data_IF_804442271467
#
_entry.id   IF_804442271467
#
_cell.length_a   1.000
_cell.length_b   1.000
_cell.length_c   1.000
_cell.angle_alpha   90.00
_cell.angle_beta   90.00
_cell.angle_gamma   90.00
#
_symmetry.space_group_name_H-M   'P 1'
#
loop_
_entity.id
_entity.type
_entity.pdbx_description
1 polymer ?
#
# COMPACT_ATOMS: atom_id res chain seq x y z
N UNK A 1 -3.67 -28.25 1.36
CA UNK A 1 -4.88 -27.61 2.33
C UNK A 1 -4.57 -26.43 2.42
N UNK A 2 -4.77 -25.71 1.21
CA UNK A 2 -4.49 -24.03 1.08
C UNK A 2 -5.63 -23.18 0.76
N UNK A 3 -6.89 -24.16 1.11
CA UNK A 3 -8.40 -23.39 0.40
C UNK A 3 -8.87 -22.14 1.41
N UNK A 4 -9.02 -21.23 0.75
CA UNK A 4 -9.58 -19.89 1.09
C UNK A 4 -8.91 -19.34 2.06
N UNK A 5 -7.74 -18.76 2.01
CA UNK A 5 -7.13 -17.38 3.09
C UNK A 5 -6.20 -17.27 2.10
N UNK A 6 -5.56 -15.49 2.36
CA UNK A 6 -4.41 -15.49 1.74
C UNK A 6 -3.12 -16.17 2.29
N UNK A 7 -2.37 -15.50 1.57
CA UNK A 7 -1.08 -16.88 2.13
C UNK A 7 -0.17 -15.61 3.19
N UNK A 8 0.03 -14.28 3.19
CA UNK A 8 -0.16 -13.61 4.17
C UNK A 8 -0.54 -13.91 5.50
N UNK A 9 -1.74 -13.78 5.46
CA UNK A 9 -2.58 -14.38 6.63
C UNK A 9 -2.55 -15.26 7.45
N UNK A 10 -2.59 -16.79 6.57
CA UNK A 10 -2.23 -17.96 7.35
C UNK A 10 -0.49 -18.03 7.97
N UNK A 11 0.22 -17.40 6.85
CA UNK A 11 1.44 -17.15 7.26
C UNK A 11 1.63 -16.31 9.29
N UNK A 12 1.24 -15.17 8.63
CA UNK A 12 1.09 -14.55 10.37
C UNK A 12 0.02 -14.77 11.80
N UNK A 13 -0.81 -15.60 11.39
CA UNK A 13 -1.20 -16.62 12.12
C UNK A 13 -0.14 -17.81 12.65
N UNK A 14 0.52 -18.74 11.67
CA UNK A 14 1.05 -19.60 12.22
C UNK A 14 2.41 -18.98 13.03
N UNK A 15 2.82 -17.71 12.60
CA UNK A 15 4.33 -17.08 13.40
C UNK A 15 3.72 -16.89 14.80
N UNK A 16 2.06 -16.05 14.77
CA UNK A 16 1.86 -15.90 16.44
C UNK A 16 1.26 -17.43 17.12
N UNK A 17 1.02 -18.50 16.49
CA UNK A 17 0.85 -19.65 16.97
C UNK A 17 2.13 -19.96 17.67
N UNK A 18 3.38 -20.08 16.82
CA UNK A 18 4.65 -20.80 17.10
C UNK A 18 5.05 -19.43 18.28
N UNK A 19 4.67 -18.73 18.65
CA UNK A 19 5.00 -17.23 19.30
C UNK A 19 6.49 -16.79 18.83
N UNK A 20 6.83 -17.03 17.70
CA UNK A 20 7.91 -16.79 17.02
C UNK A 20 8.14 -15.27 16.21
N UNK A 21 8.77 -14.73 16.18
CA UNK A 21 9.14 -13.28 15.27
C UNK A 21 9.69 -13.38 14.15
N UNK A 22 10.82 -14.71 13.41
CA UNK A 22 11.19 -14.97 12.18
C UNK A 22 10.49 -16.37 11.86
N UNK A 23 10.26 -16.87 11.31
CA UNK A 23 9.93 -18.50 10.75
C UNK A 23 10.49 -18.86 9.33
N UNK A 24 10.62 -19.94 8.87
CA UNK A 24 11.13 -20.57 7.48
C UNK A 24 9.87 -21.30 7.12
N UNK A 25 9.34 -21.14 6.18
CA UNK A 25 8.04 -21.96 5.67
C UNK A 25 8.45 -22.41 4.25
N UNK A 26 8.39 -23.75 4.29
CA UNK A 26 8.66 -24.55 2.90
C UNK A 26 7.21 -24.58 2.04
N UNK A 27 6.87 -23.67 0.75
CA UNK A 27 5.83 -23.68 0.10
C UNK A 27 6.26 -23.97 -1.35
N UNK A 28 5.93 -25.03 -1.32
CA UNK A 28 6.31 -26.26 -2.44
C UNK A 28 7.73 -26.62 -2.66
N UNK A 29 8.56 -26.13 -3.51
CA UNK A 29 9.99 -25.97 -3.99
C UNK A 29 10.47 -25.26 -3.17
N UNK A 30 9.97 -24.06 -2.77
CA UNK A 30 10.35 -22.68 -2.33
C UNK A 30 10.62 -22.37 -0.11
N UNK A 31 11.24 -21.88 0.13
CA UNK A 31 11.33 -21.64 1.48
C UNK A 31 11.23 -19.92 1.62
N UNK A 32 10.32 -19.43 2.32
CA UNK A 32 9.41 -18.07 2.57
C UNK A 32 9.78 -18.23 3.69
N UNK A 33 11.16 -16.96 4.07
CA UNK A 33 11.28 -16.54 5.74
C UNK A 33 10.39 -15.49 5.65
N UNK A 34 9.60 -15.20 6.43
CA UNK A 34 8.89 -14.54 7.19
C UNK A 34 9.10 -13.67 8.37
N UNK A 35 9.49 -12.42 8.46
CA UNK A 35 9.99 -11.51 9.57
C UNK A 35 8.88 -10.31 10.14
N UNK A 36 8.69 -10.69 11.25
CA UNK A 36 7.45 -10.00 12.24
C UNK A 36 8.17 -8.78 13.02
N UNK A 37 9.73 -8.51 13.11
CA UNK A 37 10.39 -7.77 14.30
C UNK A 37 10.89 -6.96 13.59
N UNK A 38 11.10 -5.52 13.98
CA UNK A 38 11.54 -4.69 13.40
C UNK A 38 12.94 -4.38 13.22
N UNK A 39 13.40 -5.00 14.12
CA UNK A 39 14.90 -4.76 14.67
C UNK A 39 15.63 -5.78 13.48
N UNK A 40 15.21 -7.41 13.40
CA UNK A 40 14.85 -8.37 11.94
C UNK A 40 14.94 -7.22 10.72
N UNK A 41 13.85 -6.73 10.06
CA UNK A 41 13.50 -5.80 9.16
C UNK A 41 14.51 -4.91 9.20
N UNK A 42 15.04 -4.14 10.30
CA UNK A 42 16.37 -3.47 9.51
C UNK A 42 17.32 -4.14 8.63
N UNK A 43 17.48 -5.45 9.87
CA UNK A 43 18.97 -6.39 9.03
C UNK A 43 18.59 -6.47 7.60
N UNK A 44 17.33 -6.89 7.65
CA UNK A 44 16.79 -7.44 5.93
C UNK A 44 16.88 -6.29 5.04
N UNK A 45 15.90 -5.58 5.21
CA UNK A 45 15.76 -4.48 3.99
C UNK A 45 17.07 -2.82 4.30
N UNK A 46 17.82 -2.63 5.40
CA UNK A 46 18.71 -1.76 5.52
C UNK A 46 20.47 -2.70 5.42
N UNK A 47 20.95 -3.42 5.74
CA UNK A 47 22.14 -4.28 6.24
C UNK A 47 22.35 -5.00 4.82
N UNK A 48 21.27 -5.70 4.55
CA UNK A 48 21.19 -7.15 3.51
C UNK A 48 20.88 -6.20 2.41
N UNK A 49 20.00 -5.83 1.84
CA UNK A 49 19.21 -5.12 1.00
C UNK A 49 19.78 -5.55 -0.18
N UNK A 50 21.35 -5.35 -0.48
CA UNK A 50 21.58 -5.89 -1.98
C UNK A 50 21.80 -7.31 -2.14
N UNK A 51 21.38 -8.00 -0.89
CA UNK A 51 21.92 -9.55 -1.43
C UNK A 51 20.15 -9.94 -1.36
N UNK A 52 18.80 -9.50 -0.86
CA UNK A 52 17.52 -9.46 -0.51
C UNK A 52 16.66 -8.99 -0.97
N UNK A 53 17.36 -8.29 -2.17
CA UNK A 53 16.16 -6.84 -2.51
C UNK A 53 16.15 -7.73 -3.75
N UNK A 54 16.63 -8.31 -4.64
CA UNK A 54 16.55 -8.90 -5.85
C UNK A 54 15.35 -9.02 -6.31
N UNK A 55 14.26 -9.50 -7.37
CA UNK A 55 12.78 -10.16 -7.32
C UNK A 55 13.63 -11.33 -8.14
N UNK A 56 12.73 -12.43 -7.62
CA UNK A 56 13.12 -13.69 -8.71
C UNK A 56 12.32 -14.17 -9.84
N UNK A 57 13.59 -14.70 -10.78
CA UNK A 57 13.03 -15.08 -12.05
C UNK A 57 11.85 -15.98 -11.90
N UNK A 58 10.43 -15.33 -12.23
CA UNK A 58 9.15 -16.13 -12.58
C UNK A 58 9.22 -15.93 -13.84
N UNK A 59 8.65 -17.23 -14.13
CA UNK A 59 7.75 -16.94 -15.35
C UNK A 59 6.32 -16.00 -16.16
N UNK A 60 5.36 -15.89 -14.45
CA UNK A 60 4.58 -14.76 -14.51
C UNK A 60 5.19 -13.62 -14.57
N UNK A 61 6.30 -13.21 -14.15
CA UNK A 61 6.67 -11.99 -13.59
C UNK A 61 7.56 -11.59 -15.28
N UNK A 62 8.25 -12.34 -16.07
CA UNK A 62 8.63 -11.79 -17.12
C UNK A 62 7.63 -12.32 -18.25
N UNK A 63 6.19 -12.81 -18.38
CA UNK A 63 4.97 -12.43 -19.09
C UNK A 63 4.76 -11.14 -18.81
N UNK A 64 4.12 -10.80 -17.82
CA UNK A 64 3.77 -9.37 -17.43
C UNK A 64 4.13 -8.38 -17.38
N UNK A 65 5.85 -8.49 -17.30
CA UNK A 65 6.40 -7.12 -17.67
C UNK A 65 7.26 -7.15 -19.02
N UNK A 66 6.86 -7.76 -20.22
CA UNK A 66 7.43 -7.65 -21.51
C UNK A 66 8.62 -8.15 -20.93
N UNK A 67 9.28 -9.27 -20.61
CA UNK A 67 10.86 -9.32 -20.75
C UNK A 67 11.12 -8.54 -19.59
N UNK A 68 11.04 -8.28 -18.38
CA UNK A 68 11.53 -7.46 -17.57
C UNK A 68 12.21 -6.13 -17.85
N UNK A 69 11.24 -5.71 -18.66
CA UNK A 69 11.21 -4.09 -18.73
C UNK A 69 10.53 -3.11 -18.08
N UNK A 70 10.18 -3.70 -17.05
CA UNK A 70 8.83 -3.03 -15.99
C UNK A 70 9.82 -2.87 -14.65
N UNK A 71 9.95 -1.82 -13.80
CA UNK A 71 11.14 -1.96 -12.85
C UNK A 71 10.86 -2.67 -11.25
N UNK A 72 9.22 -2.56 -11.62
CA UNK A 72 8.95 -3.18 -10.29
C UNK A 72 8.89 -4.42 -10.19
N UNK A 73 9.05 -4.94 -11.07
CA UNK A 73 8.89 -6.83 -11.67
C UNK A 73 10.67 -7.32 -11.52
N UNK A 74 11.20 -6.34 -12.27
CA UNK A 74 13.00 -7.02 -12.95
C UNK A 74 13.84 -6.96 -11.86
N UNK A 75 14.44 -8.44 -11.52
CA UNK A 75 15.64 -8.81 -10.66
C UNK A 75 16.52 -7.40 -10.74
N UNK A 76 17.31 -7.39 -9.67
CA UNK A 76 18.53 -6.43 -9.45
C UNK A 76 19.36 -6.61 -10.67
N UNK A 77 20.38 -5.49 -10.85
CA UNK A 77 21.09 -5.93 -11.83
C UNK A 77 21.02 -4.61 -13.02
N UNK A 78 21.73 -3.95 -13.93
CA UNK A 78 22.00 -3.10 -14.45
C UNK A 78 20.71 -2.96 -15.88
N UNK A 79 20.34 -3.68 -15.70
CA UNK A 79 18.63 -2.73 -16.66
C UNK A 79 17.62 -2.51 -15.46
N UNK A 80 17.28 -2.86 -14.39
CA UNK A 80 17.04 -2.66 -13.51
C UNK A 80 17.28 -1.31 -12.82
N UNK A 81 18.83 -0.97 -12.62
CA UNK A 81 19.06 0.39 -12.64
C UNK A 81 19.25 1.59 -13.33
N UNK A 82 19.08 0.93 -14.31
CA UNK A 82 18.60 2.14 -15.50
C UNK A 82 17.56 2.19 -15.67
N UNK A 83 16.57 1.55 -15.64
CA UNK A 83 14.73 1.77 -15.75
C UNK A 83 14.79 2.42 -14.52
N UNK A 84 15.37 1.93 -13.40
CA UNK A 84 15.06 2.88 -11.84
C UNK A 84 15.50 3.96 -12.05
N UNK A 85 16.42 4.48 -12.62
CA UNK A 85 17.28 5.89 -12.99
C UNK A 85 16.77 6.40 -14.03
N UNK A 86 16.02 6.35 -15.08
CA UNK A 86 14.75 7.09 -15.81
C UNK A 86 13.72 7.56 -15.56
N UNK A 87 13.23 6.44 -14.42
CA UNK A 87 11.78 6.58 -14.00
C UNK A 87 12.00 7.75 -13.14
N UNK A 88 12.63 7.51 -11.94
CA UNK A 88 13.19 8.43 -11.14
C UNK A 88 13.73 10.06 -12.04
N UNK A 89 14.48 9.67 -12.74
CA UNK A 89 15.36 10.93 -12.98
C UNK A 89 14.64 11.86 -14.45
N UNK A 90 13.81 11.47 -15.20
CA UNK A 90 12.71 11.57 -16.24
C UNK A 90 11.25 11.81 -15.84
N UNK A 91 10.16 10.95 -15.31
CA UNK A 91 9.53 10.45 -15.03
C UNK A 91 8.80 10.77 -13.47
N UNK A 92 9.41 10.90 -12.38
CA UNK A 92 9.04 10.82 -11.24
C UNK A 92 8.95 12.70 -10.43
N UNK A 93 9.90 13.38 -11.96
CA UNK A 93 10.49 14.30 -10.62
C UNK A 93 9.50 15.65 -10.48
N UNK A 94 10.21 16.51 -9.68
CA UNK A 94 9.11 17.42 -9.11
C UNK A 94 8.63 18.46 -10.42
N UNK A 95 9.57 18.34 -11.64
CA UNK A 95 9.13 19.12 -12.63
C UNK A 95 7.76 18.75 -13.53
N UNK A 96 7.99 17.66 -13.64
CA UNK A 96 6.40 16.64 -14.10
C UNK A 96 5.43 16.44 -13.42
N UNK A 97 5.91 16.29 -12.07
CA UNK A 97 4.85 16.75 -11.02
C UNK A 97 4.08 17.92 -10.85
N UNK A 98 4.54 19.09 -11.25
CA UNK A 98 4.34 20.44 -11.36
C UNK A 98 3.37 21.02 -12.35
N UNK A 99 4.03 20.08 -13.12
CA UNK A 99 3.50 20.31 -14.90
C UNK A 99 2.40 19.53 -15.16
N UNK A 100 1.85 18.33 -14.57
CA UNK A 100 0.60 17.37 -13.85
C UNK A 100 -0.42 17.83 -13.07
N UNK A 101 0.41 19.21 -12.72
CA UNK A 101 -0.50 19.84 -11.19
C UNK A 101 -1.97 19.91 -11.92
N UNK A 102 -2.39 20.97 -13.39
CA UNK A 102 -3.71 20.94 -13.44
C UNK A 102 -4.39 19.99 -14.09
N UNK A 103 -4.01 18.69 -14.40
CA UNK A 103 -4.28 17.69 -14.74
C UNK A 103 -4.70 16.64 -13.69
N UNK A 104 -4.00 16.94 -12.55
CA UNK A 104 -4.72 16.11 -11.27
C UNK A 104 -5.32 16.56 -10.55
N UNK A 105 -5.84 18.23 -10.87
CA UNK A 105 -7.00 19.09 -10.21
C UNK A 105 -7.99 18.32 -10.94
N UNK A 106 -7.84 18.87 -12.19
CA UNK A 106 -9.17 18.18 -13.18
C UNK A 106 -9.57 16.53 -12.73
N UNK A 107 -9.18 15.80 -12.58
CA UNK A 107 -9.11 14.42 -12.60
C UNK A 107 -9.81 14.60 -10.88
N UNK A 108 -9.66 15.37 -10.32
CA UNK A 108 -10.32 15.36 -8.50
C UNK A 108 -11.40 16.28 -9.02
N UNK A 109 -11.26 16.95 -9.42
CA UNK A 109 -13.12 17.96 -10.01
C UNK A 109 -14.20 16.67 -10.66
N UNK A 110 -13.34 15.66 -11.17
CA UNK A 110 -14.54 14.90 -12.00
C UNK A 110 -14.60 13.94 -11.09
N UNK A 111 -14.01 13.46 -10.16
CA UNK A 111 -14.62 12.53 -9.05
C UNK A 111 -15.27 13.14 -8.61
N UNK A 112 -15.39 14.95 -7.80
CA UNK A 112 -16.12 15.25 -6.83
C UNK A 112 -17.24 15.33 -7.61
N UNK A 113 -17.32 15.11 -9.32
CA UNK A 113 -18.52 15.80 -9.80
C UNK A 113 -18.85 14.42 -10.22
N UNK A 114 -18.42 13.29 -10.02
CA UNK A 114 -18.98 12.39 -10.19
C UNK A 114 -19.87 11.85 -8.83
N UNK A 115 -18.74 11.63 -7.94
CA UNK A 115 -19.92 11.80 -6.10
C UNK A 115 -21.34 12.66 -6.21
N UNK A 116 -20.71 13.65 -6.32
CA UNK A 116 -22.15 14.90 -6.57
C UNK A 116 -23.22 13.95 -7.41
N UNK A 117 -23.09 13.67 -8.87
CA UNK A 117 -23.94 13.45 -9.36
C UNK A 117 -24.63 11.91 -9.16
N UNK A 118 -23.61 10.68 -8.41
CA UNK A 118 -24.59 9.55 -7.79
C UNK A 118 -25.41 10.07 -6.56
N UNK A 119 -25.00 10.70 -5.79
CA UNK A 119 -25.67 11.51 -4.59
C UNK A 119 -27.01 12.73 -4.87
N UNK A 120 -27.24 12.56 -6.49
CA UNK A 120 -28.67 13.66 -6.42
C UNK A 120 -29.33 12.97 -7.45
N UNK A 121 -29.18 11.62 -8.30
CA UNK A 121 -29.59 10.83 -8.87
C UNK A 121 -30.94 10.08 -8.41
N UNK A 122 -32.30 10.56 -8.66
CA UNK A 122 -33.50 9.66 -8.05
C UNK A 122 -33.82 8.63 -8.35
N UNK A 123 -32.94 8.07 -9.55
CA UNK A 123 -33.09 6.64 -10.07
C UNK A 123 -32.06 5.71 -9.99
N UNK A 124 -31.40 6.02 -9.35
CA UNK A 124 -29.96 5.03 -8.31
C UNK A 124 -29.82 5.38 -6.98
N UNK A 125 -29.88 4.38 -5.80
CA UNK A 125 -29.33 4.57 -4.55
C UNK A 125 -28.94 5.43 -4.30
N UNK A 126 -28.80 6.58 -3.47
CA UNK A 126 -28.39 7.52 -2.63
C UNK A 126 -26.76 7.45 -1.94
N UNK A 127 -26.56 6.11 -2.61
CA UNK A 127 -25.05 5.65 -1.76
C UNK A 127 -23.94 5.60 -2.69
N UNK A 128 -22.98 5.98 -2.07
CA UNK A 128 -21.71 5.84 -2.49
C UNK A 128 -20.70 4.87 -2.15
N UNK A 129 -20.46 4.07 -2.94
CA UNK A 129 -19.37 3.39 -2.68
C UNK A 129 -17.92 3.84 -2.63
N UNK A 130 -17.32 4.41 -1.35
CA UNK A 130 -16.62 5.35 -1.35
C UNK A 130 -15.27 3.95 -1.70
N UNK A 131 -15.45 2.66 -1.60
CA UNK A 131 -13.98 1.59 -1.71
C UNK A 131 -13.61 1.70 -3.41
N UNK A 132 -15.01 1.86 -3.94
CA UNK A 132 -15.00 2.00 -5.65
C UNK A 132 -14.46 3.30 -6.51
N UNK A 133 -14.85 3.88 -5.43
CA UNK A 133 -14.77 5.71 -5.99
C UNK A 133 -12.89 5.94 -5.91
N UNK A 134 -12.50 5.44 -4.61
CA UNK A 134 -11.06 5.71 -4.15
C UNK A 134 -10.15 4.69 -4.49
N UNK A 135 -10.58 3.37 -5.26
CA UNK A 135 -9.78 2.47 -6.20
C UNK A 135 -9.65 2.60 -7.61
N UNK A 136 -10.90 3.49 -8.42
CA UNK A 136 -10.21 3.81 -9.35
C UNK A 136 -10.15 5.38 -9.75
N UNK A 137 -9.97 6.30 -8.24
CA UNK A 137 -8.90 7.27 -8.29
C UNK A 137 -7.32 6.87 -8.18
N UNK A 138 -7.21 5.60 -7.52
CA UNK A 138 -5.54 5.30 -7.57
C UNK A 138 -5.57 4.08 -7.76
N UNK A 139 -6.05 3.44 -9.19
CA UNK A 139 -6.62 2.52 -9.48
C UNK A 139 -5.76 1.51 -10.25
N UNK A 140 -4.45 2.02 -10.89
CA UNK A 140 -3.51 1.78 -11.81
C UNK A 140 -2.42 1.59 -11.22
N UNK A 141 -1.55 1.50 -10.22
CA UNK A 141 -0.36 2.42 -9.33
C UNK A 141 0.43 0.30 -8.34
N UNK A 142 -0.58 0.02 -7.93
CA UNK A 142 -0.17 -1.02 -7.02
C UNK A 142 -0.93 -2.29 -6.83
N UNK A 143 -1.19 -3.20 -8.38
CA UNK A 143 -2.10 -4.36 -8.14
C UNK A 143 -0.36 -5.00 -8.29
N UNK A 144 -0.22 -5.94 -7.38
CA UNK A 144 1.04 -6.93 -6.86
C UNK A 144 2.40 -7.01 -7.29
N UNK A 145 2.90 -7.21 -5.77
CA UNK A 145 4.38 -7.55 -5.73
C UNK A 145 5.03 -7.39 -4.83
N UNK A 146 5.50 -8.26 -4.07
CA UNK A 146 6.48 -8.58 -2.98
C UNK A 146 7.22 -10.05 -3.13
N UNK A 147 7.88 -10.66 -3.89
CA UNK A 147 8.35 -11.76 -3.51
C UNK A 147 10.24 -11.09 -4.12
N UNK A 148 10.96 -11.09 -2.68
CA UNK A 148 12.77 -11.10 -3.25
C UNK A 148 12.90 -12.63 -3.12
N UNK A 149 14.69 -12.84 -3.85
CA UNK A 149 15.17 -13.89 -3.72
C UNK A 149 16.53 -13.82 -3.00
N UNK A 150 16.80 -14.08 -1.79
CA UNK A 150 18.28 -14.51 -1.32
C UNK A 150 19.01 -15.01 -1.89
N UNK A 151 20.47 -15.25 -1.94
CA UNK A 151 21.60 -15.57 -1.25
C UNK A 151 21.69 -16.43 -0.03
N UNK A 152 22.90 -16.94 0.20
CA UNK A 152 22.61 -17.64 1.41
C UNK A 152 23.45 -16.25 2.46
N UNK A 153 23.04 -16.98 3.42
CA UNK A 153 23.31 -15.45 4.36
C UNK A 153 22.91 -15.79 5.89
N UNK A 154 23.75 -15.79 6.86
CA UNK A 154 23.39 -15.77 8.24
C UNK A 154 22.70 -14.00 8.45
N UNK A 155 21.45 -14.16 9.12
CA UNK A 155 20.85 -12.70 9.12
C UNK A 155 20.32 -13.02 10.80
N UNK A 156 20.10 -12.23 11.73
CA UNK A 156 19.53 -12.22 13.09
C UNK A 156 20.05 -13.63 14.03
N UNK A 157 21.15 -13.85 13.19
CA UNK A 157 21.55 -15.66 14.21
C UNK A 157 20.71 -16.83 13.51
N UNK A 158 20.23 -16.06 12.29
CA UNK A 158 19.59 -17.44 11.62
C UNK A 158 20.32 -17.46 9.77
N UNK A 159 20.59 -18.89 9.58
CA UNK A 159 21.20 -19.02 8.52
C UNK A 159 19.86 -19.12 7.01
N UNK A 160 19.87 -18.07 6.35
CA UNK A 160 18.71 -18.06 5.14
C UNK A 160 19.71 -19.07 3.64
N UNK A 161 18.91 -20.02 3.32
CA UNK A 161 19.65 -20.73 2.37
C UNK A 161 19.07 -19.99 0.76
N UNK A 162 20.11 -19.66 -0.11
CA UNK A 162 19.87 -18.92 -1.30
C UNK A 162 18.41 -20.01 -2.17
N UNK A 163 17.79 -18.75 -2.73
CA UNK A 163 16.48 -19.12 -3.51
C UNK A 163 15.38 -18.81 -2.30
N UNK A 164 15.70 -18.57 -1.48
CA UNK A 164 14.50 -18.47 -0.21
C UNK A 164 13.79 -16.69 -0.37
N UNK A 165 12.82 -16.99 -0.44
CA UNK A 165 11.99 -15.55 -0.61
C UNK A 165 11.84 -14.94 1.03
N UNK A 166 12.11 -13.86 0.90
CA UNK A 166 11.79 -13.33 2.61
C UNK A 166 10.65 -12.46 2.06
N UNK A 167 10.03 -12.03 3.34
CA UNK A 167 8.76 -11.52 3.38
C UNK A 167 8.61 -10.51 4.76
N UNK A 168 8.22 -9.41 5.08
CA UNK A 168 8.30 -8.50 5.87
C UNK A 168 6.84 -8.59 6.08
N UNK A 169 6.40 -9.33 7.66
CA UNK A 169 4.83 -9.09 7.51
C UNK A 169 4.54 -7.85 7.96
N UNK A 170 3.48 -7.03 6.73
CA UNK A 170 2.95 -5.34 7.45
C UNK A 170 2.33 -5.68 8.59
N UNK A 171 1.27 -6.54 8.33
CA UNK A 171 0.12 -6.85 9.71
C UNK A 171 1.12 -7.00 11.01
N UNK A 172 2.00 -8.22 10.88
CA UNK A 172 3.32 -8.37 11.79
C UNK A 172 3.81 -6.76 12.79
N UNK A 173 4.30 -5.52 11.82
CA UNK A 173 5.17 -4.58 11.90
C UNK A 173 4.08 -3.80 12.59
N UNK A 174 3.25 -3.02 11.74
CA UNK A 174 2.24 -2.22 12.49
C UNK A 174 1.30 -2.76 13.31
N UNK A 175 0.59 -3.74 13.74
CA UNK A 175 0.30 -3.78 15.06
C UNK A 175 1.14 -5.35 15.98
N UNK A 176 2.07 -5.15 16.28
CA UNK A 176 3.18 -5.02 16.92
C UNK A 176 3.03 -4.48 18.54
N UNK A 177 2.35 -5.30 19.53
CA UNK A 177 1.81 -4.93 20.46
C UNK A 177 3.51 -4.68 21.44
N UNK A 178 4.46 -5.02 21.03
CA UNK A 178 5.68 -4.60 21.87
C UNK A 178 6.20 -3.10 21.32
N UNK A 179 5.63 -2.48 20.06
CA UNK A 179 6.20 -1.62 19.44
C UNK A 179 5.30 -0.46 19.58
N UNK A 180 3.40 -1.10 19.38
CA UNK A 180 2.14 0.09 19.34
C UNK A 180 2.02 -0.62 20.68
N UNK A 181 1.68 1.03 21.32
CA UNK A 181 0.50 0.94 22.23
C UNK A 181 -0.91 1.17 21.86
N UNK A 182 -1.91 0.02 22.23
CA UNK A 182 -3.14 -0.11 21.86
C UNK A 182 -3.24 -0.22 19.59
N UNK A 183 -2.37 -1.31 19.67
CA UNK A 183 -2.24 -1.28 18.24
C UNK A 183 -3.51 -1.73 17.01
N UNK A 184 -4.57 -1.84 17.63
CA UNK A 184 -5.23 -2.19 16.78
C UNK A 184 -6.51 -0.77 17.03
N UNK A 185 -6.37 -0.16 17.87
CA UNK A 185 -7.14 1.49 17.81
C UNK A 185 -6.67 2.24 16.66
N UNK A 186 -7.79 3.04 16.18
CA UNK A 186 -7.10 3.86 15.12
C UNK A 186 -7.22 5.90 15.99
N UNK A 187 -5.44 5.78 15.96
CA UNK A 187 -5.26 7.02 16.83
C UNK A 187 -4.09 7.38 16.09
N UNK A 188 -4.40 8.15 15.04
CA UNK A 188 -3.23 8.85 14.52
C UNK A 188 -2.75 10.00 15.12
N UNK A 189 -2.73 10.47 15.57
CA UNK A 189 -1.95 11.36 17.45
C UNK A 189 -0.64 10.54 17.42
N UNK A 190 -0.39 9.32 17.09
CA UNK A 190 0.96 8.64 17.62
C UNK A 190 2.06 8.67 16.46
N UNK A 191 1.71 9.70 15.08
CA UNK A 191 2.41 9.38 14.08
C UNK A 191 2.85 11.21 14.30
N UNK A 192 2.36 11.75 14.99
CA UNK A 192 2.46 13.33 15.20
C UNK A 192 3.74 13.82 16.31
N UNK A 193 4.78 13.79 16.06
CA UNK A 193 5.82 14.25 16.83
C UNK A 193 6.18 15.46 17.48
N UNK A 194 5.51 16.65 16.87
CA UNK A 194 5.27 17.71 17.22
C UNK A 194 4.34 18.80 16.07
N UNK A 195 4.17 19.62 16.47
CA UNK A 195 2.95 20.83 15.48
C UNK A 195 4.17 21.36 14.30
N UNK A 196 5.01 20.79 14.05
CA UNK A 196 5.79 21.93 13.23
C UNK A 196 6.81 20.61 11.96
N UNK A 197 6.89 19.45 12.58
CA UNK A 197 7.56 18.32 12.05
C UNK A 197 6.19 17.81 10.79
N UNK A 198 6.76 17.69 9.65
CA UNK A 198 5.45 17.09 8.75
C UNK A 198 5.93 15.22 8.78
N UNK A 199 4.77 14.82 9.28
CA UNK A 199 4.67 13.03 9.61
C UNK A 199 5.66 12.34 8.07
N UNK A 200 6.59 11.26 8.46
CA UNK A 200 7.53 10.79 7.99
C UNK A 200 6.17 9.60 6.98
N UNK A 201 6.21 9.43 5.58
CA UNK A 201 5.32 8.12 5.92
C UNK A 201 6.81 6.86 5.38
N UNK A 202 7.75 7.62 5.62
CA UNK A 202 8.96 5.97 5.67
C UNK A 202 8.96 5.92 7.23
N UNK A 203 9.19 4.48 7.82
CA UNK A 203 9.58 4.60 8.77
C UNK A 203 10.86 4.05 8.61
N UNK A 204 11.89 5.00 9.32
CA UNK A 204 13.10 4.37 9.44
C UNK A 204 13.46 3.45 10.26
N UNK A 205 12.98 3.15 11.70
CA UNK A 205 12.72 1.85 12.42
C UNK A 205 12.01 0.92 12.16
N UNK A 206 11.34 0.61 11.12
CA UNK A 206 10.32 -0.27 10.07
C UNK A 206 9.58 -0.79 11.14
N UNK A 207 9.22 0.03 12.12
CA UNK A 207 7.88 -0.01 12.60
C UNK A 207 6.68 -0.47 11.99
N UNK A 208 6.13 0.24 11.36
CA UNK A 208 5.31 0.08 10.27
C UNK A 208 5.80 -0.06 8.25
N UNK A 209 5.82 -0.23 7.69
CA UNK A 209 6.05 -1.02 6.40
C UNK A 209 4.78 -0.44 5.09
N UNK A 210 4.95 1.32 4.34
CA UNK A 210 4.24 1.53 4.05
C UNK A 210 4.51 1.56 2.54
N UNK A 211 5.60 2.37 2.33
CA UNK A 211 6.46 2.60 1.19
C UNK A 211 7.59 2.22 0.94
N UNK A 212 7.94 0.76 1.65
CA UNK A 212 9.20 -0.05 1.77
C UNK A 212 10.66 1.36 2.20
N UNK A 213 11.74 0.80 2.24
CA UNK A 213 12.83 1.65 2.05
C UNK A 213 14.18 1.00 1.34
N UNK A 214 15.11 1.49 1.31
CA UNK A 214 16.32 1.25 0.91
C UNK A 214 16.20 1.37 -0.87
N UNK A 215 17.33 0.64 -1.75
CA UNK A 215 17.08 0.29 -3.15
C UNK A 215 15.56 0.11 -3.55
N UNK A 216 15.14 -1.17 -2.89
CA UNK A 216 13.24 -0.83 -3.11
C UNK A 216 12.68 -0.19 -2.58
N UNK A 217 12.81 1.63 -2.06
CA UNK A 217 12.08 1.83 -1.62
C UNK A 217 11.05 2.37 -2.64
N UNK A 218 9.88 2.48 -2.18
CA UNK A 218 9.37 2.92 -4.02
C UNK A 218 8.73 4.25 -4.39
N UNK A 219 9.58 4.44 -5.88
CA UNK A 219 9.85 5.87 -6.44
C UNK A 219 9.22 6.86 -6.20
N UNK A 220 8.08 6.30 -6.28
CA UNK A 220 6.82 7.06 -6.53
C UNK A 220 5.83 7.41 -5.17
N UNK A 221 6.85 8.29 -4.12
CA UNK A 221 5.74 8.12 -2.11
C UNK A 221 5.29 9.48 -3.02
N UNK A 222 6.27 10.22 -3.22
CA UNK A 222 5.53 11.55 -3.16
C UNK A 222 4.28 11.79 -3.92
N UNK A 223 4.36 11.19 -4.88
CA UNK A 223 2.90 10.97 -5.90
C UNK A 223 2.17 10.48 -5.36
N UNK A 224 2.33 9.34 -5.10
CA UNK A 224 1.14 8.36 -4.37
C UNK A 224 0.57 9.23 -3.32
N UNK A 225 1.06 10.01 -2.29
CA UNK A 225 1.08 10.49 -1.21
C UNK A 225 -0.04 11.81 -1.55
N UNK A 226 0.74 12.62 -2.40
CA UNK A 226 -0.09 13.52 -2.54
C UNK A 226 -1.41 13.63 -3.23
N UNK A 227 -1.54 11.89 -4.06
CA UNK A 227 -2.53 11.87 -4.69
C UNK A 227 -3.68 11.56 -4.05
N UNK A 228 -3.31 10.72 -2.63
CA UNK A 228 -3.98 10.80 -1.60
C UNK A 228 -4.65 11.33 -0.87
N UNK A 229 -3.96 12.47 -0.63
CA UNK A 229 -4.30 13.26 0.10
C UNK A 229 -4.74 14.76 -0.11
N UNK A 230 -4.70 14.78 -1.77
CA UNK A 230 -5.44 15.67 -2.24
C UNK A 230 -6.88 14.69 -2.80
N UNK A 231 -6.99 13.56 -2.76
CA UNK A 231 -8.15 12.71 -3.13
C UNK A 231 -8.99 12.98 -1.23
N UNK A 232 -8.20 12.63 -0.65
CA UNK A 232 -9.34 12.98 0.76
C UNK A 232 -9.71 14.26 0.86
N UNK A 233 -8.38 15.32 0.97
CA UNK A 233 -8.91 16.74 1.10
C UNK A 233 -10.38 17.04 -0.04
N UNK A 234 -10.28 16.86 -0.96
CA UNK A 234 -11.41 16.95 -2.01
C UNK A 234 -12.99 16.06 -1.46
N UNK A 235 -12.57 15.18 -0.79
CA UNK A 235 -13.80 14.29 -0.74
C UNK A 235 -14.45 14.92 0.70
N UNK A 236 -13.54 15.21 1.72
CA UNK A 236 -14.14 16.19 3.17
C UNK A 236 -14.38 17.59 2.40
N UNK A 237 -13.51 18.34 1.98
CA UNK A 237 -14.22 19.54 1.43
C UNK A 237 -15.60 19.98 1.10
N UNK A 238 -15.68 18.78 -0.12
CA UNK A 238 -16.92 18.50 -1.40
C UNK A 238 -18.14 18.45 -0.56
N UNK A 239 -17.75 17.04 1.01
CA UNK A 239 -19.11 16.80 1.03
C UNK A 239 -19.15 16.15 2.53
N UNK A 240 -20.12 15.71 2.95
CA UNK A 240 -20.52 16.21 4.62
C UNK A 240 -20.75 14.19 4.25
N UNK A 241 -20.25 13.29 4.98
CA UNK A 241 -20.33 11.97 4.91
C UNK A 241 -21.67 11.58 6.41
N UNK A 242 -22.69 10.86 5.64
CA UNK A 242 -23.53 10.15 6.66
C UNK A 242 -23.83 8.33 6.38
N UNK A 243 -23.90 7.80 7.42
CA UNK A 243 -23.94 5.99 7.07
C UNK A 243 -25.37 6.14 6.52
N UNK A 244 -25.50 5.07 5.65
CA UNK A 244 -26.46 4.29 5.23
C UNK A 244 -28.13 4.53 6.19
N UNK A 245 -29.04 4.83 5.90
CA UNK A 245 -30.28 4.74 6.75
C UNK A 245 -30.61 3.45 7.47
N UNK A 246 -30.28 2.26 6.32
CA UNK A 246 -30.38 0.98 6.86
C UNK A 246 -29.07 0.03 7.62
N UNK A 247 -28.59 1.09 8.25
CA UNK A 247 -27.27 0.56 8.67
C UNK A 247 -27.13 1.63 9.95
N UNK A 248 -27.01 0.74 11.22
CA UNK A 248 -26.35 1.55 12.41
C UNK A 248 -24.88 1.55 12.84
N UNK A 249 -24.25 0.72 12.23
CA UNK A 249 -22.95 1.21 12.15
C UNK A 249 -22.03 0.64 10.98
N UNK A 250 -21.47 1.90 10.32
CA UNK A 250 -20.09 1.03 9.17
C UNK A 250 -19.47 -0.33 9.40
N UNK A 251 -19.58 -1.38 8.61
CA UNK A 251 -18.59 -2.66 8.54
C UNK A 251 -17.11 -2.12 8.36
N UNK A 252 -16.61 -2.03 9.41
CA UNK A 252 -15.04 -1.62 8.62
C UNK A 252 -14.15 -3.11 8.63
N UNK A 253 -15.43 -4.29 8.46
CA UNK A 253 -14.32 -5.63 8.83
C UNK A 253 -13.69 -6.14 7.71
N UNK A 254 -12.57 -6.42 7.46
CA UNK A 254 -11.30 -6.82 6.59
C UNK A 254 -11.76 -7.62 5.84
N UNK A 255 -11.42 -7.81 4.17
CA UNK A 255 -11.79 -8.83 3.08
C UNK A 255 -10.97 -9.75 3.83
N UNK A 256 -11.34 -11.62 3.79
CA UNK A 256 -10.62 -12.35 3.70
C UNK A 256 -9.73 -12.80 2.78
N UNK A 257 -9.53 -12.27 1.92
CA UNK A 257 -8.82 -12.43 0.51
C UNK A 257 -7.97 -11.23 0.01
N UNK A 258 -7.71 -9.91 0.61
CA UNK A 258 -7.01 -9.56 0.67
C UNK A 258 -6.65 -7.97 1.66
N UNK A 259 -6.07 -6.81 1.31
CA UNK A 259 -6.27 -5.86 2.56
C UNK A 259 -7.05 -4.88 2.18
N UNK A 260 -8.07 -5.28 1.56
CA UNK A 260 -9.11 -4.41 1.28
C UNK A 260 -10.52 -4.59 2.66
N UNK A 261 -11.46 -3.70 2.80
CA UNK A 261 -12.64 -4.21 3.37
C UNK A 261 -13.53 -5.27 2.89
N UNK A 262 -14.35 -5.93 3.54
CA UNK A 262 -15.26 -7.34 3.10
C UNK A 262 -16.20 -6.67 2.42
N UNK A 263 -16.97 -5.69 2.84
CA UNK A 263 -17.83 -5.11 2.10
C UNK A 263 -17.67 -4.16 1.64
N UNK A 264 -18.06 -3.25 0.31
CA UNK A 264 -17.54 -2.00 -0.41
C UNK A 264 -18.31 -0.94 0.86
N UNK A 265 -17.12 0.07 0.95
CA UNK A 265 -17.46 1.28 2.17
C UNK A 265 -18.50 2.19 1.44
N UNK A 266 -19.66 2.27 2.08
CA UNK A 266 -20.63 3.07 1.61
C UNK A 266 -21.46 3.89 2.35
N UNK A 267 -21.56 4.99 1.59
CA UNK A 267 -21.80 6.37 2.74
C UNK A 267 -22.80 6.97 1.88
N UNK A 268 -23.50 7.93 2.39
CA UNK A 268 -24.64 9.15 1.72
C UNK A 268 -23.13 10.47 2.03
N UNK A 269 -23.55 10.63 0.65
CA UNK A 269 -22.75 12.12 0.14
C UNK A 269 -23.62 12.91 0.43
N UNK A 270 -23.38 14.20 1.45
CA UNK A 270 -24.10 15.11 1.43
C UNK A 270 -23.48 16.26 0.80
N UNK A 271 -23.90 17.19 -0.04
CA UNK A 271 -22.92 18.29 -0.52
C UNK A 271 -22.71 19.44 0.77
N UNK A 272 -21.63 19.92 0.72
CA UNK A 272 -21.38 21.08 1.12
C UNK A 272 -21.31 22.44 0.95
N UNK A 273 -21.09 22.62 0.01
CA UNK A 273 -20.74 23.63 -1.41
C UNK A 273 -21.94 23.79 -2.12
N UNK A 274 -22.11 25.32 -2.75
CA UNK A 274 -23.25 25.27 -4.09
C UNK A 274 -23.21 24.32 -5.05
N UNK A 275 -23.87 24.01 -5.15
CA UNK A 275 -24.27 23.59 -6.76
C UNK A 275 -23.30 23.46 -7.73
N UNK A 276 -23.09 25.08 -7.80
CA UNK A 276 -22.38 25.45 -8.97
C UNK A 276 -21.26 24.80 -9.20
N UNK A 277 -19.92 25.51 -7.96
CA UNK A 277 -19.43 24.13 -7.73
C UNK A 277 -18.88 23.28 -8.13
N UNK A 278 -19.42 22.27 -7.79
CA UNK A 278 -19.88 20.80 -8.45
C UNK A 278 -19.70 20.80 -9.68
N UNK A 279 -20.17 21.87 -10.70
CA UNK A 279 -21.06 22.09 -11.91
C UNK A 279 -20.21 23.22 -12.83
N UNK A 280 -18.53 23.27 -12.48
CA UNK A 280 -18.13 24.82 -13.07
C UNK A 280 -17.49 24.22 -14.20
N UNK A 281 -17.10 22.83 -14.28
CA UNK A 281 -16.47 22.60 -16.08
C UNK A 281 -17.11 22.19 -17.05
N UNK A 282 -17.75 22.17 -17.60
CA UNK A 282 -18.09 21.95 -18.53
C UNK A 282 -18.00 22.01 -20.22
#
# INVERSE_FOLDING_TARGET
MLRKKPAFRWIHNVMKQLNTEIACIKLGRVNVITVSSPELSIEFLKKHDSVIASRPYISSARLVSNGYLSPSLSPSGNQWTKMRRVLVSEVLTNDVFRRLHAKRLEEADHLVRFVYNQGINPHKSEVVNVRDVTMHYCGNVIRKMVFSESKNIVMGGYFIPKGSHVVLSRPGLGRNPRIWDEPLRFKPERHIVDEVSNVSLVDHDLRILSFSTGRQGCPALDLGSTTTTMLLARLIQGFSWKQPLDTSTIDLAESKHDLSLAKPLIAHAVPRLDSQIYLQHV
#
